data_IF_959318174356
#
_entry.id   IF_959318174356
#
_cell.length_a   1.000
_cell.length_b   1.000
_cell.length_c   1.000
_cell.angle_alpha   90.00
_cell.angle_beta   90.00
_cell.angle_gamma   90.00
#
_symmetry.space_group_name_H-M   'P 1'
#
loop_
_entity.id
_entity.type
_entity.pdbx_description
1 polymer ?
#
# COMPACT_ATOMS: atom_id res chain seq x y z
N UNK A 1 -4.45 3.13 -9.67
CA UNK A 1 -4.07 2.88 -8.19
C UNK A 1 -3.25 2.48 -7.70
N UNK A 2 -3.98 1.29 -7.06
CA UNK A 2 -3.24 -0.02 -6.39
C UNK A 2 -2.27 -0.59 -7.40
N UNK A 3 -2.60 -0.81 -8.85
CA UNK A 3 -1.73 -1.89 -10.02
C UNK A 3 -0.78 -0.86 -9.74
N UNK A 4 -0.78 0.15 -10.21
CA UNK A 4 0.72 1.06 -10.02
C UNK A 4 1.36 1.16 -8.41
N UNK A 5 0.77 1.01 -7.39
CA UNK A 5 1.72 0.42 -6.37
C UNK A 5 1.99 -0.68 -6.21
N UNK A 6 1.29 -1.82 -6.40
CA UNK A 6 1.88 -3.11 -6.94
C UNK A 6 3.22 -3.89 -7.68
N UNK A 7 3.30 -2.41 -8.83
CA UNK A 7 4.31 -2.42 -9.53
C UNK A 7 5.65 -1.71 -8.95
N UNK A 8 5.73 -1.50 -7.79
CA UNK A 8 6.78 -1.05 -7.12
C UNK A 8 7.64 -2.63 -6.29
N UNK A 9 8.97 -2.78 -6.62
CA UNK A 9 9.71 -3.75 -6.15
C UNK A 9 9.62 -4.42 -4.83
N UNK A 10 9.21 -5.36 -4.05
CA UNK A 10 9.13 -5.79 -2.98
C UNK A 10 7.37 -5.45 -2.23
N UNK A 11 6.87 -4.34 -2.74
CA UNK A 11 5.56 -4.32 -2.27
C UNK A 11 5.15 -5.80 -2.17
N UNK A 12 3.80 -6.20 -1.06
CA UNK A 12 3.48 -7.59 -0.77
C UNK A 12 1.94 -7.33 -0.27
N UNK A 13 1.39 -5.78 -0.43
CA UNK A 13 0.47 -5.71 0.37
C UNK A 13 0.04 -4.10 -0.36
N UNK A 14 -1.51 -4.09 -0.78
CA UNK A 14 -1.66 -2.47 -0.49
C UNK A 14 -3.28 -2.85 -0.31
N UNK A 15 -3.34 -1.83 0.83
CA UNK A 15 -4.58 -1.93 0.79
C UNK A 15 -5.51 -0.31 1.13
N UNK A 16 -6.46 -0.30 1.22
CA UNK A 16 -7.56 1.67 1.06
C UNK A 16 -8.44 1.61 2.19
N UNK A 17 -8.23 2.77 3.19
CA UNK A 17 -9.13 2.83 4.27
C UNK A 17 -8.49 2.06 5.51
N UNK A 18 -9.54 1.36 5.84
CA UNK A 18 -9.60 0.29 6.54
C UNK A 18 -9.13 -0.84 6.56
N UNK A 19 -8.78 -1.01 4.94
CA UNK A 19 -8.48 -2.36 4.67
C UNK A 19 -8.73 -3.68 4.72
N UNK A 20 -7.98 -4.81 5.28
CA UNK A 20 -8.54 -5.78 5.92
C UNK A 20 -9.34 -6.25 7.19
N UNK A 21 -9.07 -4.69 7.93
CA UNK A 21 -10.07 -3.97 9.44
C UNK A 21 -11.20 -4.86 8.91
N UNK A 22 -12.27 -3.90 7.72
CA UNK A 22 -13.40 -4.51 7.55
C UNK A 22 -13.65 -5.54 7.56
N UNK A 23 -13.40 -6.82 7.76
CA UNK A 23 -13.52 -7.87 7.25
C UNK A 23 -14.06 -8.25 8.93
N UNK A 24 -13.78 -7.45 9.95
CA UNK A 24 -14.05 -7.62 11.18
C UNK A 24 -15.37 -6.75 11.63
N UNK A 25 -15.76 -6.06 10.40
CA UNK A 25 -16.84 -5.21 11.10
C UNK A 25 -18.35 -5.71 10.31
N UNK A 26 -19.24 -4.96 11.10
CA UNK A 26 -20.91 -4.98 10.39
C UNK A 26 -21.03 -4.11 9.75
N UNK A 27 -21.64 -4.34 8.28
CA UNK A 27 -21.46 -3.49 7.29
C UNK A 27 -22.43 -1.70 8.20
N UNK A 28 -23.22 -1.85 9.01
CA UNK A 28 -23.52 -0.68 9.85
C UNK A 28 -22.25 0.02 10.28
N UNK A 29 -21.55 -0.70 10.66
CA UNK A 29 -20.47 0.04 11.39
C UNK A 29 -19.16 0.31 10.57
N UNK A 30 -18.97 -0.38 9.14
CA UNK A 30 -18.32 -0.13 8.47
C UNK A 30 -18.92 0.77 7.13
N UNK A 31 -20.09 1.32 6.96
CA UNK A 31 -20.39 2.25 6.53
C UNK A 31 -20.20 3.65 6.78
N UNK A 32 -19.70 4.48 6.08
CA UNK A 32 -19.41 6.24 6.01
C UNK A 32 -20.61 6.81 5.39
N UNK A 33 -20.76 7.14 6.93
CA UNK A 33 -22.60 7.70 6.68
C UNK A 33 -22.03 9.44 5.76
N UNK A 34 -22.60 10.21 5.08
CA UNK A 34 -22.88 11.20 4.58
C UNK A 34 -23.80 11.95 5.49
N UNK A 35 -22.93 13.37 5.22
CA UNK A 35 -23.05 14.29 6.18
C UNK A 35 -23.23 15.76 5.80
N UNK A 36 -23.82 16.80 5.76
CA UNK A 36 -23.33 18.36 5.54
C UNK A 36 -22.22 18.97 6.02
N UNK A 37 -21.85 19.45 5.79
CA UNK A 37 -20.90 20.61 6.94
C UNK A 37 -21.64 21.99 6.82
N UNK A 38 -20.98 22.83 7.76
CA UNK A 38 -21.22 24.21 8.39
C UNK A 38 -21.56 24.73 7.54
N UNK A 39 -20.33 24.55 6.21
CA UNK A 39 -19.94 25.31 4.69
C UNK A 39 -21.38 24.67 3.72
N UNK A 40 -21.50 24.05 3.71
CA UNK A 40 -22.90 22.94 2.82
C UNK A 40 -22.12 22.58 2.22
N UNK A 41 -20.85 22.01 2.04
CA UNK A 41 -19.54 20.67 1.56
C UNK A 41 -20.99 19.61 2.08
N UNK A 42 -20.75 18.59 1.33
CA UNK A 42 -20.67 16.92 1.63
C UNK A 42 -19.59 16.09 2.23
N UNK A 43 -19.42 15.47 3.04
CA UNK A 43 -18.19 14.53 3.87
C UNK A 43 -19.03 13.54 4.18
N UNK A 44 -18.13 12.15 4.75
CA UNK A 44 -18.47 11.27 5.71
C UNK A 44 -18.31 11.55 6.95
N UNK A 45 -19.20 10.75 7.64
CA UNK A 45 -18.78 11.19 9.40
C UNK A 45 -17.25 10.21 9.64
N UNK A 46 -16.72 9.10 9.01
CA UNK A 46 -16.32 8.36 9.29
C UNK A 46 -15.00 8.10 7.88
N UNK A 47 -14.39 7.37 7.30
CA UNK A 47 -13.10 7.02 6.14
C UNK A 47 -13.11 5.73 6.08
N UNK A 48 -13.66 4.83 6.25
CA UNK A 48 -13.28 3.31 6.21
C UNK A 48 -12.89 2.98 4.62
N UNK A 49 -13.52 3.75 4.00
CA UNK A 49 -13.21 3.18 2.54
C UNK A 49 -12.19 4.23 1.72
N UNK A 50 -11.16 5.03 2.76
CA UNK A 50 -10.02 5.42 2.39
C UNK A 50 -9.99 6.62 1.01
N UNK A 51 -11.66 7.33 1.52
CA UNK A 51 -11.71 8.24 -0.02
C UNK A 51 -11.84 8.21 -0.79
N UNK A 52 -12.22 6.72 -1.34
CA UNK A 52 -13.11 6.01 -2.54
C UNK A 52 -14.14 5.32 -2.34
N UNK A 53 -15.03 5.55 -3.15
CA UNK A 53 -16.02 4.65 -3.16
C UNK A 53 -16.87 4.04 -4.52
N UNK A 54 -16.81 3.16 -4.66
CA UNK A 54 -17.39 2.32 -5.83
C UNK A 54 -16.27 3.06 -7.36
N UNK A 55 -15.22 3.09 -6.81
CA UNK A 55 -14.07 3.78 -7.90
C UNK A 55 -14.27 5.67 -7.74
N UNK A 56 -15.16 6.18 -7.27
CA UNK A 56 -15.34 7.48 -7.07
C UNK A 56 -14.96 8.13 -6.13
N UNK A 57 -14.46 9.20 -5.85
CA UNK A 57 -13.82 9.69 -4.57
C UNK A 57 -15.24 10.45 -3.68
N UNK A 58 -14.75 10.56 -2.20
CA UNK A 58 -15.77 11.17 -1.61
C UNK A 58 -15.77 12.41 -0.97
N UNK A 59 -14.16 12.89 -1.69
CA UNK A 59 -14.23 14.26 -0.87
C UNK A 59 -13.06 13.78 0.39
N UNK A 60 -13.31 12.74 0.74
CA UNK A 60 -12.95 12.57 1.95
C UNK A 60 -10.96 12.24 1.30
N UNK A 61 -10.29 12.55 2.29
CA UNK A 61 -8.27 12.06 2.39
C UNK A 61 -8.35 10.74 1.71
N UNK A 62 -7.66 10.83 0.66
CA UNK A 62 -7.36 9.60 -0.05
C UNK A 62 -6.51 8.69 1.17
N UNK A 63 -6.49 7.19 1.65
CA UNK A 63 -5.68 6.53 2.30
C UNK A 63 -5.42 5.53 1.86
N UNK A 64 -4.13 5.42 1.99
CA UNK A 64 -3.35 3.97 1.20
C UNK A 64 -2.55 3.41 2.24
N UNK A 65 -2.26 2.25 2.22
CA UNK A 65 -1.14 1.44 3.12
C UNK A 65 -0.35 0.30 1.96
N UNK A 66 1.19 0.57 2.09
CA UNK A 66 1.63 -0.72 1.18
C UNK A 66 2.52 -1.54 2.27
N UNK A 67 2.34 -2.70 2.01
CA UNK A 67 3.29 -3.63 2.91
C UNK A 67 4.71 -3.94 1.75
N UNK A 68 5.53 -3.87 2.65
CA UNK A 68 6.54 -3.80 1.71
C UNK A 68 7.45 -5.41 2.46
N UNK A 69 7.80 -6.73 1.68
CA UNK A 69 8.70 -7.74 2.14
C UNK A 69 10.41 -7.47 3.31
N UNK A 70 10.77 -7.43 3.69
CA UNK A 70 11.83 -7.58 4.68
C UNK A 70 13.47 -7.74 3.26
N UNK A 71 13.83 -7.02 3.46
CA UNK A 71 15.75 -7.07 2.95
C UNK A 71 15.44 -8.53 3.21
N UNK A 72 15.50 -8.82 1.95
CA UNK A 72 16.35 -10.68 2.09
C UNK A 72 17.59 -10.95 2.43
N UNK A 73 18.31 -9.86 1.92
CA UNK A 73 19.95 -10.17 1.95
C UNK A 73 20.47 -9.84 3.51
N UNK A 74 20.88 -10.79 4.27
CA UNK A 74 21.67 -10.28 5.85
C UNK A 74 22.77 -10.60 6.21
N UNK A 75 22.91 -10.69 7.17
CA UNK A 75 23.87 -11.16 7.52
C UNK A 75 24.47 -12.63 8.25
N UNK A 76 22.89 -12.38 8.64
CA UNK A 76 22.82 -13.75 9.91
C UNK A 76 22.86 -15.06 8.89
N UNK A 77 23.63 -16.33 9.26
CA UNK A 77 23.42 -17.54 8.23
C UNK A 77 21.99 -17.59 8.27
N UNK A 78 21.75 -18.56 7.15
CA UNK A 78 20.34 -18.63 6.44
C UNK A 78 20.59 -20.31 5.70
N UNK A 79 19.56 -21.34 6.03
CA UNK A 79 19.72 -22.37 5.39
C UNK A 79 19.35 -22.04 4.22
N UNK A 80 20.07 -22.68 2.76
CA UNK A 80 19.90 -23.08 1.40
C UNK A 80 20.37 -24.17 0.67
N UNK A 81 20.60 -24.13 -0.42
CA UNK A 81 21.29 -25.12 -1.55
C UNK A 81 22.47 -24.77 -2.15
N UNK A 82 23.24 -26.32 -2.53
CA UNK A 82 24.24 -25.71 -3.19
C UNK A 82 23.86 -26.46 -4.42
N UNK A 83 23.52 -25.96 -5.41
CA UNK A 83 22.94 -26.04 -6.87
C UNK A 83 24.03 -27.33 -7.42
N UNK A 84 25.07 -26.62 -7.50
CA UNK A 84 26.48 -27.67 -8.30
C UNK A 84 26.71 -29.27 -6.97
N UNK A 85 26.54 -28.75 -6.09
CA UNK A 85 26.45 -30.26 -5.19
C UNK A 85 25.44 -31.07 -4.89
N UNK A 86 24.05 -30.08 -5.32
CA UNK A 86 23.40 -31.05 -4.98
C UNK A 86 22.93 -31.53 -3.69
N UNK A 87 22.84 -30.52 -2.53
CA UNK A 87 22.66 -30.53 -1.34
C UNK A 87 22.22 -29.61 -0.42
N UNK A 88 21.87 -29.56 0.53
CA UNK A 88 21.52 -28.36 1.36
C UNK A 88 23.07 -27.59 1.83
N UNK A 89 23.20 -26.55 2.55
CA UNK A 89 24.22 -25.92 2.58
C UNK A 89 23.44 -24.52 3.28
N UNK A 90 24.73 -24.08 4.10
CA UNK A 90 24.19 -22.67 4.45
C UNK A 90 25.38 -21.07 3.56
N UNK A 91 24.36 -20.27 3.90
CA UNK A 91 24.80 -19.04 3.70
C UNK A 91 24.46 -17.74 4.21
N UNK A 92 25.89 -17.38 4.64
CA UNK A 92 25.90 -16.16 5.27
C UNK A 92 26.48 -14.70 3.85
N UNK A 93 25.52 -13.97 3.75
CA UNK A 93 26.15 -12.79 3.21
C UNK A 93 26.62 -12.14 3.77
N UNK A 94 28.31 -11.86 3.23
CA UNK A 94 28.95 -10.39 3.85
C UNK A 94 28.64 -8.84 3.39
N UNK A 95 28.60 -7.77 4.06
CA UNK A 95 28.23 -7.33 2.89
C UNK A 95 27.64 -6.00 3.85
N UNK A 96 27.34 -4.67 3.31
CA UNK A 96 26.38 -3.72 3.74
C UNK A 96 25.14 -3.89 3.41
N UNK A 97 24.32 -4.11 4.44
CA UNK A 97 22.75 -4.35 4.33
C UNK A 97 22.43 -2.94 4.68
N UNK A 98 21.16 -2.91 3.93
CA UNK A 98 19.81 -1.95 4.70
C UNK A 98 18.86 -2.75 5.40
N UNK A 99 18.58 -2.02 6.64
CA UNK A 99 18.00 -2.84 7.93
C UNK A 99 16.59 -2.44 7.36
N UNK A 100 16.20 -1.53 6.84
CA UNK A 100 14.66 -1.61 6.50
C UNK A 100 14.69 -0.35 5.11
N UNK A 101 14.12 -1.26 4.43
CA UNK A 101 13.61 -0.34 2.87
C UNK A 101 12.55 0.58 2.44
N UNK A 102 11.94 0.67 3.78
CA UNK A 102 10.84 1.68 3.79
C UNK A 102 10.83 2.92 3.75
N UNK A 103 12.10 3.46 4.42
CA UNK A 103 12.17 5.08 4.03
C UNK A 103 12.48 5.15 2.49
N UNK A 104 13.29 4.14 1.95
CA UNK A 104 13.36 4.71 0.77
C UNK A 104 11.96 4.39 -0.22
N UNK A 105 11.15 3.56 -0.41
CA UNK A 105 9.98 3.53 -0.53
C UNK A 105 9.10 4.56 -0.52
N UNK A 106 9.19 5.17 0.53
CA UNK A 106 7.70 6.35 0.63
C UNK A 106 8.11 7.36 -0.69
N UNK A 107 9.24 7.72 -0.98
CA UNK A 107 9.04 8.68 -2.25
C UNK A 107 8.29 7.76 -3.28
N UNK A 108 8.97 6.69 -3.41
CA UNK A 108 8.24 5.86 -4.89
C UNK A 108 6.72 5.43 -5.03
N UNK A 109 6.19 5.27 -3.35
CA UNK A 109 4.75 5.26 -3.21
C UNK A 109 3.77 6.56 -3.73
N UNK A 110 4.07 7.56 -2.83
CA UNK A 110 3.80 8.94 -3.36
C UNK A 110 4.05 9.36 -4.57
N UNK A 111 5.18 8.94 -5.47
CA UNK A 111 5.45 9.20 -6.82
C UNK A 111 4.05 8.57 -7.69
N UNK A 112 4.04 6.89 -7.18
CA UNK A 112 3.03 6.19 -8.08
C UNK A 112 2.12 6.19 -7.98
N UNK A 113 1.05 6.43 -6.69
CA UNK A 113 0.18 7.78 -6.20
C UNK A 113 -0.48 8.73 -7.12
N UNK A 114 0.61 9.53 -6.93
CA UNK A 114 0.46 11.16 -7.59
C UNK A 114 0.00 10.73 -9.07
N UNK A 115 0.80 10.34 -10.02
CA UNK A 115 0.87 9.99 -11.06
C UNK A 115 -0.55 9.34 -11.65
N UNK A 116 -0.95 8.05 -11.07
CA UNK A 116 -2.25 7.48 -10.68
C UNK A 116 -3.05 8.77 -10.62
N UNK A 117 -3.48 9.60 -9.69
CA UNK A 117 -4.17 9.98 -9.59
C UNK A 117 -3.79 11.45 -10.71
N UNK A 118 -3.15 11.84 -11.71
CA UNK A 118 -3.32 12.76 -12.42
C UNK A 118 -3.70 11.89 -13.47
N UNK A 119 -2.98 10.80 -14.12
CA UNK A 119 -4.18 9.97 -15.28
C UNK A 119 -5.02 10.50 -15.02
N UNK A 120 -5.91 9.66 -13.99
CA UNK A 120 -7.56 10.38 -14.00
C UNK A 120 -8.02 11.18 -13.84
N UNK A 121 -7.47 12.19 -13.31
CA UNK A 121 -8.09 13.65 -13.25
C UNK A 121 -7.61 14.55 -15.12
N UNK A 122 -6.69 13.97 -15.50
CA UNK A 122 -6.67 14.24 -16.90
C UNK A 122 -7.61 13.92 -17.91
N UNK A 123 -7.70 12.48 -17.36
CA UNK A 123 -9.05 11.85 -18.42
C UNK A 123 -10.54 11.98 -18.05
N UNK A 124 -10.49 13.19 -16.94
CA UNK A 124 -12.34 13.68 -16.50
C UNK A 124 -12.09 14.77 -17.07
N UNK A 125 -10.83 15.68 -18.04
CA UNK A 125 -11.25 17.08 -18.47
C UNK A 125 -10.98 16.73 -19.86
N UNK A 126 -11.47 15.37 -20.63
CA UNK A 126 -11.80 15.49 -21.82
C UNK A 126 -13.16 14.59 -22.41
#
# INVERSE_FOLDING_TARGET
MAAAIYAIPAVKGVEFGEGFGVAALFGSENNDNFTYQADGTVRTTTNHHGGSLGGISSGMPLVLRAAFKPTPSIGQTQDTISISRGENDTLAIVGRHDPCIVPRAVPCVEAAAAVALLDLICRMEQ
#
